data_IF_611871168443
#
_entry.id   IF_611871168443
#
_cell.length_a   1.000
_cell.length_b   1.000
_cell.length_c   1.000
_cell.angle_alpha   90.00
_cell.angle_beta   90.00
_cell.angle_gamma   90.00
#
_symmetry.space_group_name_H-M   'P 1'
#
loop_
_entity.id
_entity.type
_entity.pdbx_description
1 polymer ?
#
# COMPACT_ATOMS: atom_id res chain seq x y z
N UNK A 1 0.23 -5.91 -15.47
CA UNK A 1 0.64 -5.12 -15.84
C UNK A 1 0.43 -4.01 -14.55
N UNK A 2 1.61 -3.51 -14.04
CA UNK A 2 1.81 -2.78 -12.75
C UNK A 2 2.05 -1.10 -12.94
N UNK A 3 1.79 -0.28 -11.99
CA UNK A 3 2.20 1.29 -11.68
C UNK A 3 3.17 1.41 -10.17
N UNK A 4 3.87 1.73 -10.19
CA UNK A 4 4.88 2.10 -9.13
C UNK A 4 4.15 3.40 -8.77
N UNK A 5 3.87 3.29 -7.32
CA UNK A 5 2.72 4.00 -6.32
C UNK A 5 3.92 4.45 -5.45
N UNK A 6 3.79 6.14 -5.17
CA UNK A 6 4.67 6.65 -3.45
C UNK A 6 4.14 5.41 -2.35
N UNK A 7 5.56 4.90 -1.49
CA UNK A 7 5.01 4.75 -0.17
C UNK A 7 4.18 5.38 0.86
N UNK A 8 4.29 6.62 0.93
CA UNK A 8 4.01 7.33 1.72
C UNK A 8 3.15 8.16 1.58
N UNK A 9 2.59 8.58 0.27
CA UNK A 9 1.76 8.70 -0.19
C UNK A 9 0.44 8.35 0.06
N UNK A 10 0.71 6.48 0.07
CA UNK A 10 -0.26 5.40 -0.02
C UNK A 10 -0.44 5.31 1.58
N UNK A 11 0.67 5.34 2.42
CA UNK A 11 0.62 5.27 3.89
C UNK A 11 -0.46 6.10 4.41
N UNK A 12 -0.06 7.98 3.92
CA UNK A 12 -0.99 8.77 4.51
C UNK A 12 -2.24 8.81 3.76
N UNK A 13 -2.78 8.02 2.93
CA UNK A 13 -4.23 7.99 2.67
C UNK A 13 -4.68 6.98 2.73
N UNK A 14 -4.20 5.71 3.10
CA UNK A 14 -4.96 4.58 3.30
C UNK A 14 -5.76 4.59 4.39
N UNK A 15 -6.71 3.52 4.39
CA UNK A 15 -7.95 3.24 5.53
C UNK A 15 -7.26 3.10 6.51
N UNK A 16 -7.30 4.17 7.98
CA UNK A 16 -6.97 3.81 9.16
C UNK A 16 -6.89 2.78 9.75
N UNK A 17 -8.22 1.99 9.23
CA UNK A 17 -8.28 0.52 9.96
C UNK A 17 -7.96 -0.87 8.66
N UNK A 18 -7.25 0.02 8.11
CA UNK A 18 -6.36 -0.86 7.41
C UNK A 18 -4.89 -1.16 7.42
N UNK A 19 -4.95 0.36 8.11
CA UNK A 19 -3.00 0.49 8.53
C UNK A 19 -2.97 0.28 9.95
N UNK A 20 -3.85 0.69 11.09
CA UNK A 20 -4.10 0.89 11.99
C UNK A 20 -4.07 -0.75 12.83
N UNK A 21 -4.79 -1.72 12.23
CA UNK A 21 -5.70 -3.19 13.10
C UNK A 21 -5.16 -3.70 12.72
N UNK A 22 -4.89 -5.71 13.25
CA UNK A 22 -4.52 -6.39 12.68
C UNK A 22 -3.31 -6.59 12.14
N UNK A 23 -2.18 -5.98 12.61
CA UNK A 23 -1.66 -5.83 11.82
C UNK A 23 -0.37 -7.13 12.39
N UNK A 24 -0.24 -8.54 11.65
CA UNK A 24 0.48 -9.25 11.94
C UNK A 24 1.98 -9.39 12.34
N UNK A 25 2.75 -8.50 13.08
CA UNK A 25 4.40 -8.28 13.00
C UNK A 25 5.36 -9.38 12.12
N UNK A 26 5.17 -10.97 12.85
CA UNK A 26 5.89 -11.92 11.73
C UNK A 26 5.70 -12.13 10.66
N UNK A 27 4.64 -11.34 9.63
CA UNK A 27 4.25 -11.31 8.97
C UNK A 27 4.83 -9.95 8.19
N UNK A 28 4.63 -8.73 8.91
CA UNK A 28 5.28 -7.74 8.69
C UNK A 28 7.31 -7.94 8.32
N UNK A 29 7.56 -8.34 9.36
CA UNK A 29 8.82 -8.80 9.37
C UNK A 29 9.56 -9.96 8.32
N UNK A 30 8.52 -10.55 8.02
CA UNK A 30 8.25 -11.73 6.53
C UNK A 30 8.79 -10.88 5.31
N UNK A 31 8.26 -9.79 4.76
CA UNK A 31 8.25 -8.70 3.74
C UNK A 31 9.49 -8.11 4.19
N UNK A 32 9.87 -7.34 5.17
CA UNK A 32 10.96 -6.77 5.51
C UNK A 32 12.41 -7.41 4.98
N UNK A 33 12.12 -8.43 5.35
CA UNK A 33 13.66 -9.68 5.01
C UNK A 33 13.42 -9.95 3.37
N UNK A 34 12.50 -9.99 3.02
CA UNK A 34 12.39 -10.09 1.33
C UNK A 34 12.69 -8.74 0.84
N UNK A 35 12.82 -7.87 1.54
CA UNK A 35 13.01 -6.39 0.78
C UNK A 35 14.39 -6.07 0.74
N UNK A 36 14.53 -6.37 2.16
CA UNK A 36 16.32 -6.27 2.42
C UNK A 36 16.89 -7.34 1.21
N UNK A 37 16.61 -8.45 1.02
CA UNK A 37 17.07 -9.56 0.18
C UNK A 37 16.88 -9.24 -1.37
N UNK A 38 16.39 -8.36 -1.43
CA UNK A 38 15.34 -7.74 -3.01
C UNK A 38 14.55 -8.77 -3.65
N UNK A 39 14.27 -9.41 -3.21
CA UNK A 39 13.36 -10.52 -3.43
C UNK A 39 12.14 -9.87 -3.84
N UNK A 40 11.29 -10.42 -5.31
CA UNK A 40 10.56 -10.26 -6.24
C UNK A 40 9.08 -10.55 -4.85
N UNK A 41 8.43 -9.10 -4.92
CA UNK A 41 6.82 -9.52 -4.04
C UNK A 41 6.31 -9.20 -5.33
N UNK A 42 5.13 -9.65 -5.09
CA UNK A 42 3.78 -9.66 -5.79
C UNK A 42 3.21 -8.02 -5.15
N UNK A 43 2.70 -7.62 -6.48
CA UNK A 43 1.96 -6.15 -6.33
C UNK A 43 0.50 -5.91 -5.36
N UNK A 44 0.53 -5.09 -5.11
CA UNK A 44 -0.60 -4.92 -4.28
C UNK A 44 -1.66 -4.33 -5.37
N UNK A 45 -2.93 -4.89 -4.59
CA UNK A 45 -4.57 -4.65 -5.12
C UNK A 45 -5.02 -3.39 -4.63
N UNK A 46 -5.22 -2.60 -5.40
CA UNK A 46 -6.09 -0.97 -4.47
C UNK A 46 -7.60 -1.50 -4.55
N UNK A 47 -8.34 -2.14 -4.08
CA UNK A 47 -9.78 -2.62 -4.08
C UNK A 47 -10.74 -1.73 -4.48
N UNK A 48 -10.79 -0.23 -3.79
CA UNK A 48 -11.30 0.79 -3.84
C UNK A 48 -11.03 2.34 -3.30
N UNK A 49 -11.84 3.16 -3.33
CA UNK A 49 -11.85 4.26 -2.33
C UNK A 49 -13.25 4.59 -1.63
N UNK A 50 -12.94 4.98 -0.31
CA UNK A 50 -13.88 4.85 0.75
C UNK A 50 -13.76 6.25 1.25
N UNK A 51 -15.20 6.70 1.78
CA UNK A 51 -15.27 8.23 2.82
C UNK A 51 -15.18 7.66 3.95
N UNK A 52 -14.02 7.80 4.55
CA UNK A 52 -13.65 7.67 6.15
C UNK A 52 -13.84 9.23 7.08
N UNK A 53 -15.14 9.51 7.43
CA UNK A 53 -15.46 10.81 7.72
C UNK A 53 -15.13 12.36 6.95
N UNK A 54 -15.92 12.11 6.15
CA UNK A 54 -15.93 13.01 5.06
C UNK A 54 -14.56 13.10 4.10
N UNK A 55 -13.55 12.13 4.31
CA UNK A 55 -11.86 11.98 3.61
C UNK A 55 -12.12 11.03 3.03
N UNK A 56 -11.98 11.22 1.95
CA UNK A 56 -11.45 9.97 0.76
C UNK A 56 -10.40 9.17 1.53
N UNK A 57 -10.20 8.03 1.12
CA UNK A 57 -9.19 6.85 2.07
C UNK A 57 -9.45 6.12 0.83
N UNK A 58 -7.98 5.14 0.69
CA UNK A 58 -7.57 3.92 0.11
C UNK A 58 -7.75 3.15 0.56
N UNK A 59 -8.55 2.06 0.14
CA UNK A 59 -8.72 0.97 0.54
C UNK A 59 -7.88 -0.14 -0.32
N UNK A 60 -7.29 -0.81 0.41
CA UNK A 60 -5.88 -2.26 -0.46
C UNK A 60 -6.74 -3.57 -0.33
N UNK A 61 -6.96 -4.58 -1.63
CA UNK A 61 -7.76 -6.00 -1.22
C UNK A 61 -6.71 -6.99 0.03
N UNK A 62 -5.43 -6.52 -0.39
CA UNK A 62 -4.35 -6.97 0.07
C UNK A 62 -3.23 -6.56 0.42
N UNK A 63 -2.01 -6.90 0.65
CA UNK A 63 -0.49 -6.07 0.93
C UNK A 63 -0.56 -5.57 1.65
N UNK A 64 -1.23 -5.34 3.31
CA UNK A 64 -1.37 -4.42 4.31
C UNK A 64 0.46 -4.88 4.99
N UNK A 65 0.78 -5.85 5.20
CA UNK A 65 1.49 -5.97 6.03
C UNK A 65 3.36 -5.87 5.25
N UNK A 66 3.03 -5.80 3.42
CA UNK A 66 3.97 -5.33 2.35
C UNK A 66 3.96 -4.01 2.73
N UNK A 67 2.71 -2.74 2.21
CA UNK A 67 2.99 -1.62 2.32
C UNK A 67 3.51 -0.91 3.97
N UNK A 68 3.12 -1.84 5.19
CA UNK A 68 3.67 -1.62 6.45
C UNK A 68 5.12 -1.42 6.55
N UNK A 69 5.80 -2.99 5.65
CA UNK A 69 6.94 -3.42 5.95
C UNK A 69 7.62 -2.34 4.44
N UNK A 70 7.39 -2.04 3.61
CA UNK A 70 7.71 -1.09 2.46
C UNK A 70 7.65 -0.06 2.96
N UNK A 71 6.80 0.38 4.08
CA UNK A 71 6.87 2.22 4.61
C UNK A 71 7.95 2.25 6.22
N UNK A 72 8.44 1.10 6.69
CA UNK A 72 9.19 0.80 7.38
C UNK A 72 10.71 1.02 6.83
N UNK A 73 10.77 0.58 5.57
CA UNK A 73 12.17 0.50 5.33
C UNK A 73 12.43 1.99 4.46
N UNK A 74 11.63 2.72 4.40
CA UNK A 74 11.70 4.21 3.65
C UNK A 74 11.62 3.80 2.11
N UNK A 75 10.67 2.93 2.03
CA UNK A 75 11.03 2.46 -0.12
C UNK A 75 10.36 3.99 -0.55
N UNK A 76 10.89 4.45 -1.72
CA UNK A 76 10.05 5.39 -1.60
C UNK A 76 8.75 4.69 -2.78
N UNK A 77 9.00 3.78 -3.94
CA UNK A 77 7.64 3.07 -4.02
C UNK A 77 7.31 1.92 -3.96
N UNK A 78 5.75 1.49 -4.03
CA UNK A 78 6.19 0.02 -4.07
C UNK A 78 4.82 0.00 -5.85
N UNK A 79 5.15 -1.33 -5.74
CA UNK A 79 4.35 -1.90 -7.29
C UNK A 79 3.06 -2.38 -6.67
N UNK A 80 2.19 -1.57 -7.42
CA UNK A 80 0.02 -1.95 -7.91
C UNK A 80 0.15 -2.42 -8.88
N UNK A 81 -1.05 -3.30 -9.08
CA UNK A 81 -2.03 -3.74 -10.21
C UNK A 81 -2.26 -2.50 -10.40
N UNK A 82 -2.47 -2.33 -11.97
CA UNK A 82 -2.37 -1.45 -12.72
C UNK A 82 -4.29 -1.44 -13.34
N UNK A 83 -4.74 -1.02 -12.12
CA UNK A 83 -6.09 -1.03 -12.32
C UNK A 83 -7.21 0.88 -12.53
N UNK A 84 -7.83 0.33 -12.84
CA UNK A 84 -9.21 1.93 -13.08
C UNK A 84 -8.91 2.32 -11.49
N UNK A 85 -9.19 1.79 -10.39
CA UNK A 85 -9.39 2.30 -9.15
C UNK A 85 -8.11 2.48 -8.86
N UNK A 86 -6.92 2.17 -8.98
CA UNK A 86 -5.41 2.15 -8.99
C UNK A 86 -4.90 4.47 -9.93
N UNK A 87 -5.41 3.91 -10.96
CA UNK A 87 -5.10 5.39 -11.38
C UNK A 87 -5.46 6.55 -10.79
N UNK A 88 -6.80 5.97 -10.78
CA UNK A 88 -7.82 7.01 -10.06
C UNK A 88 -6.92 7.54 -8.59
N UNK A 89 -6.75 6.60 -8.26
CA UNK A 89 -6.06 6.86 -6.43
C UNK A 89 -4.83 7.99 -7.12
N UNK A 90 -4.24 7.21 -8.02
CA UNK A 90 -2.69 8.05 -8.09
C UNK A 90 -3.24 9.69 -8.68
N UNK A 91 -4.03 10.05 -9.27
CA UNK A 91 -4.49 11.41 -9.65
C UNK A 91 -4.95 11.93 -8.69
N UNK A 92 -5.85 11.40 -7.78
CA UNK A 92 -6.40 12.16 -6.78
C UNK A 92 -5.47 12.31 -5.50
N UNK A 93 -4.83 11.42 -5.31
CA UNK A 93 -3.70 11.95 -4.39
C UNK A 93 -2.06 12.66 -4.63
N UNK A 94 -2.19 11.95 -6.05
CA UNK A 94 -0.87 12.59 -6.70
C UNK A 94 0.43 11.70 -6.39
N UNK A 95 0.13 10.38 -6.14
CA UNK A 95 0.83 9.51 -6.03
C UNK A 95 1.79 9.02 -6.89
#
# INVERSE_FOLDING_TARGET
MTIALSVQGLWDNWQRSQRDNNIHEPAVQHYVNMLILNQPLPAIAIEKLVDEGGMIRIRTADGRHRLTAAHRQNQATIDVLDTEIARSAREIFNL
#
